data_IF_858867817396
#
_entry.id   IF_858867817396
#
_cell.length_a   1.000
_cell.length_b   1.000
_cell.length_c   1.000
_cell.angle_alpha   90.00
_cell.angle_beta   90.00
_cell.angle_gamma   90.00
#
_symmetry.space_group_name_H-M   'P 1'
#
loop_
_entity.id
_entity.type
_entity.pdbx_description
1 polymer ?
#
# COMPACT_ATOMS: atom_id res chain seq x y z
N UNK A 1 27.05 48.93 -1.59
CA UNK A 1 25.68 49.21 -1.74
C UNK A 1 25.25 49.55 -3.41
N UNK A 2 25.15 48.58 -3.90
CA UNK A 2 24.20 47.53 -2.96
C UNK A 2 23.95 46.14 -4.66
N UNK A 3 24.53 44.83 -4.74
CA UNK A 3 24.32 43.63 -5.50
C UNK A 3 24.06 42.90 -4.69
N UNK A 4 23.34 42.27 -3.79
CA UNK A 4 23.15 41.26 -3.02
C UNK A 4 21.79 41.15 -3.06
N UNK A 5 20.83 39.79 -3.61
CA UNK A 5 18.98 39.45 -3.83
C UNK A 5 18.74 39.03 -5.01
N UNK A 6 19.62 38.37 -5.78
CA UNK A 6 18.46 37.87 -7.31
C UNK A 6 18.89 36.33 -6.63
N UNK A 7 18.39 35.90 -5.44
CA UNK A 7 18.63 34.31 -5.37
C UNK A 7 17.33 33.44 -4.51
N UNK A 8 16.42 34.44 -3.89
CA UNK A 8 15.35 33.99 -3.08
C UNK A 8 13.98 33.40 -4.08
N UNK A 9 13.71 33.67 -5.29
CA UNK A 9 12.57 33.01 -6.04
C UNK A 9 12.75 32.04 -6.24
N UNK A 10 13.27 31.14 -6.57
CA UNK A 10 13.32 29.82 -7.71
C UNK A 10 13.20 28.67 -6.78
N UNK A 11 13.91 28.73 -5.80
CA UNK A 11 13.21 27.81 -4.57
C UNK A 11 12.19 27.67 -3.55
N UNK A 12 11.13 29.21 -3.76
CA UNK A 12 10.13 29.40 -3.04
C UNK A 12 9.28 29.00 -4.26
N UNK A 13 9.36 28.83 -6.19
CA UNK A 13 8.42 28.06 -6.78
C UNK A 13 8.95 26.80 -6.79
N UNK A 14 9.62 26.13 -6.62
CA UNK A 14 10.25 24.72 -6.85
C UNK A 14 9.60 24.02 -5.30
N UNK A 15 9.50 24.60 -3.63
CA UNK A 15 8.86 24.17 -3.19
C UNK A 15 7.43 24.19 -2.91
N UNK A 16 6.86 24.90 -3.72
CA UNK A 16 5.32 24.89 -4.29
C UNK A 16 4.84 24.02 -5.04
N UNK A 17 5.66 23.29 -5.91
CA UNK A 17 5.44 22.72 -6.90
C UNK A 17 5.11 21.28 -6.38
N UNK A 18 6.36 21.29 -5.59
CA UNK A 18 6.51 19.24 -4.76
C UNK A 18 6.08 19.47 -3.55
N UNK A 19 5.17 20.98 -3.20
CA UNK A 19 3.86 20.81 -1.67
C UNK A 19 2.54 20.14 -2.69
N UNK A 20 2.40 20.82 -3.93
CA UNK A 20 1.29 20.43 -4.58
C UNK A 20 1.31 19.37 -5.07
N UNK A 21 2.61 18.75 -5.69
CA UNK A 21 2.82 17.08 -5.81
C UNK A 21 2.40 16.47 -4.80
N UNK A 22 2.74 16.54 -3.24
CA UNK A 22 2.57 15.75 -2.37
C UNK A 22 1.50 16.02 -1.77
N UNK A 23 0.21 16.68 -2.19
CA UNK A 23 -0.78 17.14 -1.07
C UNK A 23 -1.52 16.13 -0.90
N UNK A 24 -1.38 14.79 -1.84
CA UNK A 24 -2.29 13.50 -1.75
C UNK A 24 -1.73 12.50 -0.51
N UNK A 25 -0.70 12.96 0.29
CA UNK A 25 -0.65 12.25 1.03
C UNK A 25 -0.49 12.75 2.59
N UNK A 26 -1.64 14.07 2.18
CA UNK A 26 -1.79 14.85 4.02
C UNK A 26 -3.02 13.46 4.20
N UNK A 27 -3.38 13.40 5.27
CA UNK A 27 -4.46 12.78 6.17
C UNK A 27 -6.11 12.88 5.65
N UNK A 28 -6.53 11.85 5.40
CA UNK A 28 -8.21 12.52 4.65
C UNK A 28 -8.23 12.58 3.66
N UNK A 29 -7.29 12.71 3.18
CA UNK A 29 -7.30 13.11 1.52
C UNK A 29 -7.72 12.22 0.75
N UNK A 30 -9.29 12.10 -0.39
CA UNK A 30 -9.88 10.99 -1.26
C UNK A 30 -8.93 11.32 -2.68
N UNK A 31 -8.30 10.38 -3.02
CA UNK A 31 -7.78 10.64 -4.28
C UNK A 31 -9.20 10.32 -5.04
N UNK A 32 -9.15 10.72 -6.38
CA UNK A 32 -9.94 10.22 -7.34
C UNK A 32 -9.35 8.52 -7.71
N UNK A 33 -9.82 7.32 -8.15
CA UNK A 33 -9.64 6.16 -8.19
C UNK A 33 -8.64 6.10 -9.96
N UNK A 34 -8.44 7.41 -10.76
CA UNK A 34 -7.74 7.03 -11.96
C UNK A 34 -6.53 8.01 -11.55
N UNK A 35 -6.05 8.52 -10.09
CA UNK A 35 -4.99 9.45 -9.41
C UNK A 35 -4.23 7.66 -8.54
N UNK A 36 -5.25 7.17 -8.18
CA UNK A 36 -4.34 6.46 -7.27
C UNK A 36 -3.67 5.35 -7.57
N UNK A 37 -4.38 4.79 -8.82
CA UNK A 37 -3.23 3.79 -9.73
C UNK A 37 -1.99 3.68 -9.44
N UNK A 38 -1.63 5.14 -10.33
CA UNK A 38 0.22 5.46 -10.41
C UNK A 38 0.48 5.82 -9.74
N UNK A 39 0.28 6.29 -8.00
CA UNK A 39 0.42 6.32 -6.89
C UNK A 39 0.75 4.67 -6.50
N UNK A 40 -0.27 4.41 -6.72
CA UNK A 40 0.17 2.96 -5.64
C UNK A 40 1.13 2.39 -6.54
N UNK A 41 1.66 2.47 -7.90
CA UNK A 41 2.40 1.36 -8.76
C UNK A 41 3.74 2.10 -8.11
N UNK A 42 3.88 3.62 -7.95
CA UNK A 42 5.39 4.13 -7.70
C UNK A 42 5.80 4.01 -6.40
N UNK A 43 4.51 3.84 -5.40
CA UNK A 43 4.98 3.08 -4.14
C UNK A 43 5.40 2.08 -4.12
N UNK A 44 4.65 0.82 -4.92
CA UNK A 44 5.70 -0.51 -4.73
C UNK A 44 6.50 -0.72 -5.38
N UNK A 45 6.96 0.08 -6.40
CA UNK A 45 8.38 0.36 -6.90
C UNK A 45 9.39 1.05 -6.02
N UNK A 46 9.34 1.45 -5.38
CA UNK A 46 10.31 2.26 -4.53
C UNK A 46 10.56 1.51 -3.50
N UNK A 47 9.77 0.53 -2.86
CA UNK A 47 9.63 -0.16 -1.32
C UNK A 47 10.02 -1.80 -2.23
N UNK A 48 11.39 -2.05 -2.00
CA UNK A 48 11.22 -3.60 -2.48
C UNK A 48 10.96 -4.39 -1.22
N UNK A 49 11.14 -4.45 -0.06
CA UNK A 49 9.99 -5.09 1.43
C UNK A 49 8.55 -4.82 1.03
N UNK A 50 8.87 -6.01 1.14
CA UNK A 50 7.19 -6.40 1.02
C UNK A 50 6.04 -5.28 2.19
N UNK A 51 6.61 -5.85 3.17
CA UNK A 51 5.57 -5.07 4.09
C UNK A 51 5.96 -3.69 4.49
N UNK A 52 6.72 -2.67 3.91
CA UNK A 52 6.99 -1.18 3.87
C UNK A 52 6.13 -0.98 2.18
N UNK A 53 6.45 -1.84 1.47
CA UNK A 53 5.26 -1.66 0.46
C UNK A 53 3.87 -1.55 0.65
N UNK A 54 3.49 -2.60 1.42
CA UNK A 54 2.21 -2.53 1.90
C UNK A 54 1.75 -1.84 2.55
N UNK A 55 2.49 -1.18 3.60
CA UNK A 55 2.24 -0.45 4.98
C UNK A 55 1.87 1.03 4.37
N UNK A 56 3.40 1.59 2.93
CA UNK A 56 3.06 2.54 2.92
C UNK A 56 1.79 3.25 1.75
N UNK A 57 1.75 2.12 1.02
CA UNK A 57 0.27 2.37 0.05
C UNK A 57 -0.60 2.35 0.90
N UNK A 58 -1.13 1.18 2.20
CA UNK A 58 -2.08 1.72 3.13
C UNK A 58 -1.89 2.85 4.05
N UNK A 59 -0.88 3.75 4.21
CA UNK A 59 -0.97 4.36 5.18
C UNK A 59 -1.05 6.14 4.13
N UNK A 60 -0.48 5.99 3.37
CA UNK A 60 -0.78 6.35 1.78
C UNK A 60 -2.49 7.27 1.41
N UNK A 61 -3.30 5.63 1.17
CA UNK A 61 -4.13 5.44 0.59
C UNK A 61 -5.59 5.08 1.46
N UNK A 62 -5.91 5.76 3.03
CA UNK A 62 -6.62 5.41 3.55
C UNK A 62 -7.80 5.28 3.48
N UNK A 63 -8.32 6.43 2.74
CA UNK A 63 -10.15 6.29 1.92
C UNK A 63 -10.24 5.29 1.35
N UNK A 64 -9.08 4.37 0.75
CA UNK A 64 -9.32 3.20 -0.32
C UNK A 64 -10.04 1.88 0.49
N UNK A 65 -10.93 1.09 0.17
CA UNK A 65 -11.73 -0.37 0.68
C UNK A 65 -10.22 -0.75 0.51
N UNK A 66 -10.37 -1.76 1.54
CA UNK A 66 -8.67 -2.70 1.67
C UNK A 66 -8.84 -3.68 0.30
N UNK A 67 -10.19 -4.32 -0.18
CA UNK A 67 -10.24 -5.39 -0.98
C UNK A 67 -9.56 -4.63 -2.89
N UNK A 68 -9.72 -3.09 -2.45
CA UNK A 68 -9.73 -2.20 -3.82
C UNK A 68 -7.92 -2.20 -3.78
N UNK A 69 -7.22 -2.01 -2.29
CA UNK A 69 -5.96 -1.97 -2.33
C UNK A 69 -5.13 -2.99 -2.63
N UNK A 70 -5.93 -4.17 -2.45
CA UNK A 70 -5.18 -5.47 -2.46
C UNK A 70 -5.17 -6.07 -3.74
N UNK A 71 -6.63 -5.33 -4.34
CA UNK A 71 -6.64 -5.52 -6.02
C UNK A 71 -5.42 -4.96 -6.90
N UNK A 72 -5.08 -3.67 -6.35
CA UNK A 72 -3.82 -2.88 -6.96
C UNK A 72 -2.56 -3.24 -7.04
N UNK A 73 -2.26 -3.66 -5.08
CA UNK A 73 -1.00 -3.95 -4.82
C UNK A 73 -0.58 -5.36 -5.88
N UNK A 74 -2.02 -6.15 -5.62
CA UNK A 74 -1.34 -7.49 -6.52
C UNK A 74 -1.08 -7.14 -7.99
N UNK A 75 -1.67 -6.22 -8.71
CA UNK A 75 -1.13 -6.25 -10.10
C UNK A 75 0.47 -5.56 -10.52
N UNK A 76 1.01 -5.42 -8.94
CA UNK A 76 2.63 -4.36 -9.29
C UNK A 76 3.15 -5.58 -8.07
N UNK A 77 2.84 -6.01 -7.31
CA UNK A 77 3.80 -7.38 -6.28
C UNK A 77 3.66 -8.58 -6.84
N UNK A 78 4.50 -9.11 -7.65
CA UNK A 78 4.53 -10.47 -8.05
C UNK A 78 5.17 -11.78 -6.99
N UNK A 79 5.56 -11.25 -5.90
CA UNK A 79 5.72 -11.96 -4.49
C UNK A 79 4.65 -12.04 -3.75
N UNK A 80 3.13 -11.38 -4.67
CA UNK A 80 1.57 -11.75 -4.17
C UNK A 80 1.34 -12.82 -4.52
N UNK A 81 1.81 -13.40 -5.93
CA UNK A 81 1.33 -14.13 -6.68
C UNK A 81 0.62 -15.75 -6.13
N UNK A 82 1.24 -16.06 -5.40
CA UNK A 82 0.69 -16.92 -4.65
C UNK A 82 -0.49 -16.97 -3.70
N UNK A 83 -0.76 -15.66 -2.92
CA UNK A 83 -2.02 -15.28 -2.14
C UNK A 83 -3.13 -14.86 -2.98
N UNK A 84 -4.24 -14.95 -2.31
CA UNK A 84 -5.66 -14.81 -3.03
C UNK A 84 -6.28 -12.90 -2.99
N UNK A 85 -6.67 -12.39 -3.71
CA UNK A 85 -7.28 -10.89 -3.05
C UNK A 85 -7.61 -10.84 -1.61
N UNK A 86 -8.04 -11.82 -1.44
CA UNK A 86 -8.86 -12.08 0.50
C UNK A 86 -7.30 -12.22 1.29
N UNK A 87 -6.45 -12.30 0.83
CA UNK A 87 -5.31 -12.83 1.60
C UNK A 87 -4.62 -11.51 1.72
N UNK A 88 -4.54 -11.23 1.04
CA UNK A 88 -3.75 -9.63 0.70
C UNK A 88 -4.77 -8.50 1.43
N UNK A 89 -6.08 -8.59 1.15
CA UNK A 89 -6.85 -7.46 2.08
C UNK A 89 -6.91 -8.20 3.48
N UNK A 90 -6.67 -9.27 4.13
CA UNK A 90 -6.35 -9.61 5.39
C UNK A 90 -4.84 -9.25 6.19
N UNK A 91 -3.85 -9.51 5.19
CA UNK A 91 -2.60 -8.99 5.22
C UNK A 91 -2.52 -7.70 5.28
N UNK A 92 -3.12 -6.41 4.35
CA UNK A 92 -3.23 -5.53 5.09
C UNK A 92 -3.55 -4.69 6.36
N UNK A 93 -5.33 -5.56 6.59
CA UNK A 93 -5.98 -5.85 7.93
C UNK A 93 -5.00 -6.05 9.20
N UNK A 94 -3.79 -6.81 8.84
CA UNK A 94 -3.11 -7.26 9.97
C UNK A 94 -1.88 -6.30 10.27
N UNK A 95 -1.28 -5.79 9.39
CA UNK A 95 -0.53 -4.58 9.16
C UNK A 95 -0.86 -3.10 9.75
N UNK A 96 -2.10 -3.17 10.00
CA UNK A 96 -3.02 -2.00 10.38
C UNK A 96 -3.20 -2.68 12.07
N UNK A 97 -3.27 -3.43 12.31
CA UNK A 97 -3.55 -3.47 13.41
C UNK A 97 -2.41 -4.01 14.21
N UNK A 98 -1.46 -4.43 13.54
CA UNK A 98 0.05 -5.06 14.43
C UNK A 98 0.77 -4.90 13.65
N UNK A 99 0.95 -4.11 13.21
CA UNK A 99 2.34 -3.56 12.04
C UNK A 99 3.29 -5.00 11.46
N UNK A 100 4.16 -5.05 11.93
CA UNK A 100 5.35 -5.89 11.18
C UNK A 100 4.95 -6.87 11.84
N UNK A 101 4.89 -7.24 12.51
CA UNK A 101 4.20 -8.39 13.60
C UNK A 101 3.15 -9.40 13.44
N UNK A 102 1.52 -8.19 12.99
CA UNK A 102 0.48 -8.61 12.41
C UNK A 102 1.23 -9.79 11.04
N UNK A 103 1.76 -9.12 10.07
CA UNK A 103 1.64 -9.21 8.63
C UNK A 103 2.60 -10.57 8.97
N UNK A 104 3.45 -10.76 9.57
CA UNK A 104 4.77 -11.84 9.74
C UNK A 104 3.91 -13.45 10.34
N UNK A 105 2.78 -12.76 11.20
CA UNK A 105 1.93 -13.85 11.33
C UNK A 105 0.70 -14.26 10.59
N UNK A 106 0.53 -13.39 9.77
CA UNK A 106 -0.07 -14.30 8.56
C UNK A 106 0.10 -14.63 7.82
N UNK A 107 1.62 -14.21 6.82
CA UNK A 107 2.34 -15.31 6.18
C UNK A 107 2.63 -16.48 6.98
N UNK A 108 2.94 -16.60 8.04
CA UNK A 108 3.24 -18.28 8.79
C UNK A 108 1.61 -19.22 8.43
N UNK A 109 0.89 -18.45 9.45
CA UNK A 109 -0.45 -19.18 9.05
C UNK A 109 -0.75 -19.91 7.80
N UNK A 110 0.02 -18.83 6.68
CA UNK A 110 -0.87 -19.10 5.26
C UNK A 110 0.51 -20.59 4.68
N UNK A 111 1.72 -20.04 5.09
CA UNK A 111 2.70 -21.09 5.16
C UNK A 111 2.40 -22.24 5.00
N UNK A 112 1.82 -22.55 6.07
CA UNK A 112 1.18 -23.82 7.18
C UNK A 112 -0.17 -23.79 6.52
N UNK A 113 -0.47 -23.17 5.87
CA UNK A 113 -1.93 -23.87 4.84
C UNK A 113 -2.18 -23.89 3.55
N UNK A 114 -1.18 -25.04 3.16
CA UNK A 114 -1.15 -24.96 1.57
C UNK A 114 -2.52 -25.18 1.04
N UNK A 115 -2.92 -24.01 0.66
CA UNK A 115 -4.38 -24.40 0.14
C UNK A 115 -5.15 -25.67 0.19
N UNK A 116 -5.75 -25.62 1.08
CA UNK A 116 -6.92 -26.34 0.45
C UNK A 116 -8.01 -25.80 -0.14
N UNK A 117 -7.94 -26.95 -1.58
CA UNK A 117 -8.47 -27.10 -2.24
C UNK A 117 -9.85 -26.71 -2.31
N UNK A 118 -10.61 -25.98 -2.80
CA UNK A 118 -12.15 -25.98 -3.13
C UNK A 118 -12.24 -27.57 -2.91
N UNK A 119 -12.49 -28.27 -2.01
CA UNK A 119 -13.31 -29.54 -1.80
C UNK A 119 -12.92 -30.21 -0.03
N UNK A 120 -13.32 -29.56 1.11
CA UNK A 120 -13.18 -29.45 2.16
C UNK A 120 -14.42 -29.53 3.30
N UNK A 121 -15.47 -29.56 2.48
CA UNK A 121 -16.99 -29.67 3.75
C UNK A 121 -17.13 -31.09 3.56
N UNK A 122 -16.28 -32.00 4.19
CA UNK A 122 -16.57 -33.58 4.61
C UNK A 122 -16.22 -33.46 6.10
N UNK A 123 -16.97 -34.05 7.23
CA UNK A 123 -17.22 -34.21 8.35
C UNK A 123 -17.48 -33.24 9.31
N UNK A 124 -19.06 -33.11 8.98
CA UNK A 124 -19.99 -33.68 10.21
C UNK A 124 -21.05 -34.62 9.84
N UNK A 125 -20.22 -35.56 10.41
CA UNK A 125 -20.99 -36.96 11.00
C UNK A 125 -21.73 -36.70 12.12
N UNK A 126 -23.63 -36.99 11.73
CA UNK A 126 -23.93 -38.16 12.43
C UNK A 126 -25.70 -37.52 12.40
#
# INVERSE_FOLDING_TARGET
MDDAHAGENEDAAGAADVADGLAWLTPGHRAAPAEALPRIQALCAAWPDLHAAMFTVLAAHQALPRDVLAAAIKQFRPDLDAFTREDVAGLLTAIWNGGRSGFDAVLRTRANSPKKGAGAFSWVKD
#
